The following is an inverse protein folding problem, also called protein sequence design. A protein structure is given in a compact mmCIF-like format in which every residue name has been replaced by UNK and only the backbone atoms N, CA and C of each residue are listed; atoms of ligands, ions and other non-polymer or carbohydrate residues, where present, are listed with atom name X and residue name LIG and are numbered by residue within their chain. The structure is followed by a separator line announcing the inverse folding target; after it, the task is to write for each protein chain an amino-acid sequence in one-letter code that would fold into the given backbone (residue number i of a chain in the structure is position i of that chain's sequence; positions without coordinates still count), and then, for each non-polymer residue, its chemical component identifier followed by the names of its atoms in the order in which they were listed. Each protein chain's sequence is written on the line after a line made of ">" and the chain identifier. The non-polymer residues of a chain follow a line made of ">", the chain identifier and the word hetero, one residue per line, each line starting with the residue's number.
data_IF_874003187553
#
_entry.id   IF_874003187553
#
_cell.length_a   1.000
_cell.length_b   1.000
_cell.length_c   1.000
_cell.angle_alpha   90.00
_cell.angle_beta   90.00
_cell.angle_gamma   90.00
#
_symmetry.space_group_name_H-M   'P 1'
#
loop_
_entity.id
_entity.type
_entity.pdbx_description
1 polymer ?
#
# COMPACT_ATOMS: atom_id res chain seq x y z
N UNK A 1 -23.58 -15.32 -13.58
CA UNK A 1 -24.46 -14.35 -14.56
C UNK A 1 -23.45 -14.49 -16.31
N UNK A 2 -22.03 -14.67 -16.17
CA UNK A 2 -21.28 -14.93 -17.91
C UNK A 2 -20.88 -15.92 -17.50
N UNK A 3 -21.01 -16.95 -16.63
CA UNK A 3 -20.26 -18.21 -16.70
C UNK A 3 -19.11 -18.28 -16.91
N UNK A 4 -18.40 -17.31 -16.36
CA UNK A 4 -16.67 -17.43 -17.30
C UNK A 4 -16.02 -17.58 -15.54
N UNK A 5 -14.84 -18.08 -15.50
CA UNK A 5 -14.34 -18.04 -13.91
C UNK A 5 -13.54 -16.46 -13.63
N UNK A 6 -13.22 -16.63 -12.42
CA UNK A 6 -12.67 -14.80 -12.55
C UNK A 6 -11.38 -15.00 -11.39
N UNK A 7 -10.11 -14.66 -12.04
CA UNK A 7 -9.32 -14.51 -11.11
C UNK A 7 -8.82 -12.98 -10.34
N UNK A 8 -9.60 -12.80 -8.67
CA UNK A 8 -9.52 -11.79 -8.61
C UNK A 8 -8.21 -11.64 -8.08
N UNK A 9 -7.11 -10.45 -8.12
CA UNK A 9 -5.49 -10.56 -7.55
C UNK A 9 -5.56 -8.88 -7.58
N UNK A 10 -4.53 -9.33 -6.48
CA UNK A 10 -4.25 -7.34 -5.58
C UNK A 10 -2.15 -7.68 -5.01
N UNK A 11 -2.18 -7.10 -5.63
CA UNK A 11 -0.55 -7.08 -5.00
C UNK A 11 0.02 -7.68 -3.86
N UNK A 12 0.67 -8.68 -3.78
CA UNK A 12 1.01 -9.39 -2.95
C UNK A 12 2.03 -8.77 -1.94
N UNK A 13 1.75 -8.70 -0.69
CA UNK A 13 2.44 -7.62 0.55
C UNK A 13 1.92 -6.23 0.56
N UNK A 14 1.91 -5.68 -0.91
CA UNK A 14 1.65 -4.33 -0.57
C UNK A 14 0.46 -4.05 -0.65
N UNK A 15 -0.29 -4.86 -0.78
CA UNK A 15 -1.83 -4.72 -0.49
C UNK A 15 -2.56 -5.59 0.03
N UNK A 16 -2.03 -7.12 0.04
CA UNK A 16 -2.36 -8.20 0.92
C UNK A 16 -1.84 -8.20 2.42
N UNK A 17 -0.97 -7.48 2.78
CA UNK A 17 -0.69 -7.49 3.99
C UNK A 17 -0.81 -5.71 4.49
N UNK A 18 -1.12 -4.74 3.75
CA UNK A 18 -1.33 -3.56 4.44
C UNK A 18 -2.35 -3.49 4.96
N UNK A 19 -2.39 -3.02 6.41
CA UNK A 19 -3.81 -2.68 6.96
C UNK A 19 -4.15 -1.19 6.28
N UNK A 20 -5.52 -1.06 6.31
CA UNK A 20 -6.37 0.28 6.32
C UNK A 20 -7.40 0.45 6.46
N UNK A 21 -8.10 1.09 7.38
CA UNK A 21 -9.30 1.62 7.63
C UNK A 21 -10.54 1.56 6.34
N UNK A 22 -11.43 0.33 6.30
CA UNK A 22 -12.46 0.32 4.85
C UNK A 22 -14.01 0.13 5.53
N UNK A 23 -14.59 1.00 4.46
CA UNK A 23 -15.81 0.14 5.01
C UNK A 23 -16.40 -1.24 4.20
N UNK A 24 -16.67 -1.83 5.44
CA UNK A 24 -17.21 -3.09 5.05
C UNK A 24 -18.36 -3.56 4.52
N UNK A 25 -18.61 -4.12 3.25
CA UNK A 25 -19.70 -4.79 2.26
C UNK A 25 -20.29 -5.45 3.29
N UNK A 26 -21.86 -5.12 4.10
CA UNK A 26 -22.43 -6.27 4.79
C UNK A 26 -22.91 -7.40 3.67
N UNK A 27 -22.72 -8.72 4.01
CA UNK A 27 -23.46 -9.90 3.90
C UNK A 27 -25.01 -9.64 3.22
N UNK A 28 -25.85 -8.70 3.85
CA UNK A 28 -27.36 -8.28 3.15
C UNK A 28 -27.21 -7.38 2.26
N UNK A 29 -26.22 -6.71 2.20
CA UNK A 29 -25.64 -5.65 1.15
C UNK A 29 -25.44 -6.60 -0.36
N UNK A 30 -25.12 -7.59 -0.08
CA UNK A 30 -24.31 -8.53 -1.12
C UNK A 30 -25.12 -9.41 -1.85
N UNK A 31 -26.66 -9.81 -0.65
CA UNK A 31 -27.78 -10.96 -0.99
C UNK A 31 -28.64 -9.67 -2.35
N UNK A 32 -28.34 -8.37 -2.04
CA UNK A 32 -29.38 -7.72 -2.91
C UNK A 32 -29.13 -7.46 -4.30
N UNK A 33 -27.78 -7.90 -4.45
CA UNK A 33 -26.95 -7.88 -6.06
C UNK A 33 -26.92 -8.90 -6.49
N UNK A 34 -26.98 -10.25 -5.52
CA UNK A 34 -26.92 -11.73 -5.81
C UNK A 34 -27.70 -12.43 -7.06
N UNK A 35 -26.99 -13.00 -7.86
CA UNK A 35 -28.01 -13.26 -9.17
C UNK A 35 -28.74 -14.99 -9.02
N UNK A 36 -29.43 -14.90 -7.91
CA UNK A 36 -30.25 -16.04 -7.42
C UNK A 36 -30.46 -17.04 -8.56
N UNK A 37 -31.12 -16.69 -9.67
CA UNK A 37 -31.69 -17.23 -11.04
C UNK A 37 -30.52 -17.98 -11.76
N UNK A 38 -29.21 -17.39 -11.72
CA UNK A 38 -27.67 -17.76 -11.71
C UNK A 38 -27.58 -18.92 -11.65
N UNK A 39 -27.98 -18.51 -10.04
CA UNK A 39 -27.26 -20.02 -8.93
C UNK A 39 -28.37 -21.23 -9.13
N UNK A 40 -29.13 -20.85 -9.79
CA UNK A 40 -30.79 -22.38 -9.90
C UNK A 40 -29.94 -22.85 -11.25
N UNK A 41 -29.46 -22.08 -12.58
CA UNK A 41 -29.08 -22.61 -13.70
C UNK A 41 -27.74 -23.36 -13.29
N UNK A 42 -27.29 -22.48 -12.73
CA UNK A 42 -25.92 -23.58 -12.36
C UNK A 42 -26.10 -24.52 -11.50
N UNK A 43 -26.73 -24.70 -10.17
CA UNK A 43 -27.17 -26.38 -10.08
C UNK A 43 -28.13 -27.15 -10.41
N UNK A 44 -28.75 -26.85 -11.48
CA UNK A 44 -29.55 -27.60 -12.82
C UNK A 44 -28.64 -28.20 -14.11
N UNK A 45 -27.44 -27.67 -13.94
CA UNK A 45 -26.33 -28.06 -14.75
C UNK A 45 -25.34 -28.47 -14.14
N UNK A 46 -25.42 -28.97 -12.70
CA UNK A 46 -24.95 -29.60 -11.59
C UNK A 46 -24.58 -31.38 -12.98
N UNK A 47 -23.19 -31.85 -12.05
CA UNK A 47 -23.31 -33.98 -12.92
C UNK A 47 -24.25 -34.29 -11.54
N UNK A 48 -25.29 -34.85 -12.42
CA UNK A 48 -26.52 -35.08 -11.55
C UNK A 48 -27.23 -36.56 -12.08
N UNK A 49 -26.69 -38.23 -11.22
CA UNK A 49 -27.36 -39.38 -11.97
C UNK A 49 -29.16 -39.27 -12.00
N UNK A 50 -30.11 -38.56 -11.40
CA UNK A 50 -31.35 -38.24 -11.66
C UNK A 50 -31.21 -36.98 -13.15
N UNK A 51 -30.55 -36.91 -13.70
CA UNK A 51 -30.52 -35.72 -14.73
C UNK A 51 -29.19 -35.39 -15.77
N UNK A 52 -28.24 -36.72 -15.84
CA UNK A 52 -27.59 -36.55 -16.58
C UNK A 52 -27.28 -36.06 -17.28
N UNK A 53 -25.43 -35.79 -17.78
CA UNK A 53 -25.13 -35.00 -18.83
C UNK A 53 -23.44 -35.79 -19.06
N UNK A 54 -23.16 -35.74 -20.23
CA UNK A 54 -21.93 -35.90 -20.88
C UNK A 54 -20.80 -34.79 -20.90
N UNK A 55 -19.57 -35.01 -19.96
CA UNK A 55 -18.77 -33.88 -20.11
C UNK A 55 -17.64 -34.17 -20.35
N UNK A 56 -16.87 -33.57 -20.76
CA UNK A 56 -15.06 -33.48 -21.47
C UNK A 56 -14.90 -34.73 -22.29
N UNK A 57 -15.33 -34.98 -22.97
CA UNK A 57 -15.52 -36.03 -23.89
C UNK A 57 -14.41 -35.61 -24.99
N UNK A 58 -13.75 -36.59 -25.39
CA UNK A 58 -12.32 -36.28 -26.82
C UNK A 58 -13.31 -36.46 -27.78
N UNK A 59 -12.42 -35.38 -28.84
CA UNK A 59 -13.13 -34.58 -29.68
C UNK A 59 -12.14 -34.94 -30.83
N UNK A 60 -12.47 -35.01 -32.10
CA UNK A 60 -11.02 -35.02 -33.40
C UNK A 60 -11.36 -33.26 -34.01
N UNK A 61 -10.43 -33.12 -34.97
CA UNK A 61 -10.13 -31.56 -35.20
C UNK A 61 -11.28 -31.24 -36.21
N UNK A 62 -12.50 -32.62 -36.72
CA UNK A 62 -13.40 -32.07 -37.10
C UNK A 62 -14.57 -31.12 -36.20
N UNK A 63 -14.59 -31.40 -35.48
CA UNK A 63 -15.79 -30.85 -34.59
C UNK A 63 -15.12 -29.48 -33.20
N UNK A 64 -13.52 -30.09 -32.98
CA UNK A 64 -12.81 -29.27 -31.82
C UNK A 64 -12.85 -27.84 -31.88
N UNK A 65 -12.61 -27.32 -33.28
CA UNK A 65 -12.56 -25.74 -33.80
C UNK A 65 -13.79 -24.97 -33.28
N UNK A 66 -14.52 -25.70 -33.86
CA UNK A 66 -16.26 -25.62 -33.76
C UNK A 66 -16.61 -25.04 -32.05
N UNK A 67 -16.41 -26.36 -31.24
CA UNK A 67 -16.30 -26.30 -30.18
C UNK A 67 -15.68 -24.98 -28.88
N UNK A 68 -14.76 -24.47 -29.62
CA UNK A 68 -13.90 -23.46 -28.77
C UNK A 68 -14.56 -22.24 -29.66
N UNK A 69 -15.05 -21.82 -30.35
CA UNK A 69 -15.73 -20.52 -30.90
C UNK A 69 -17.06 -20.57 -30.72
N UNK A 70 -17.67 -21.69 -30.19
CA UNK A 70 -18.89 -21.73 -29.35
C UNK A 70 -18.93 -20.76 -27.82
N UNK A 71 -17.53 -20.81 -27.44
CA UNK A 71 -17.43 -20.38 -26.03
C UNK A 71 -17.39 -19.01 -26.24
N UNK A 72 -17.37 -18.01 -27.10
CA UNK A 72 -17.04 -16.35 -27.34
C UNK A 72 -18.17 -15.85 -26.93
N UNK A 73 -19.19 -16.26 -26.98
CA UNK A 73 -20.55 -15.41 -26.50
C UNK A 73 -20.39 -15.30 -25.05
N UNK A 74 -19.79 -16.33 -24.28
CA UNK A 74 -19.93 -15.68 -22.55
C UNK A 74 -18.67 -14.85 -22.47
N UNK A 75 -17.38 -14.96 -23.61
CA UNK A 75 -16.29 -13.98 -22.82
C UNK A 75 -16.44 -12.54 -23.99
N UNK A 76 -17.19 -12.34 -25.22
CA UNK A 76 -17.78 -10.80 -25.65
C UNK A 76 -18.80 -10.23 -24.40
N UNK A 77 -19.55 -11.07 -24.15
CA UNK A 77 -20.82 -10.59 -23.08
C UNK A 77 -20.37 -10.63 -21.47
N UNK A 78 -18.80 -10.46 -21.29
CA UNK A 78 -18.25 -10.56 -20.29
C UNK A 78 -17.98 -9.04 -19.53
N UNK A 79 -17.39 -8.99 -20.42
CA UNK A 79 -16.90 -7.15 -20.01
C UNK A 79 -18.60 -5.99 -19.17
N UNK A 80 -19.71 -6.04 -20.18
CA UNK A 80 -21.02 -5.52 -20.00
C UNK A 80 -21.97 -5.88 -18.64
N UNK A 81 -21.00 -7.66 -18.34
CA UNK A 81 -22.16 -8.14 -17.58
C UNK A 81 -21.26 -7.68 -16.20
N UNK A 82 -19.77 -7.62 -16.44
CA UNK A 82 -18.76 -6.93 -14.87
C UNK A 82 -19.37 -5.75 -14.34
N UNK A 83 -19.36 -4.81 -15.66
CA UNK A 83 -19.75 -3.25 -15.59
C UNK A 83 -21.60 -3.14 -15.23
N UNK A 84 -22.33 -3.69 -15.65
CA UNK A 84 -23.43 -4.00 -14.70
C UNK A 84 -23.38 -4.14 -13.37
N UNK A 85 -22.71 -5.32 -13.07
CA UNK A 85 -22.32 -5.32 -11.49
C UNK A 85 -21.97 -4.50 -10.50
N UNK A 86 -20.87 -3.71 -11.34
CA UNK A 86 -20.01 -2.72 -10.55
C UNK A 86 -21.23 -1.11 -10.56
N UNK A 87 -22.29 -1.03 -11.75
CA UNK A 87 -23.07 -0.40 -11.42
C UNK A 87 -24.19 -0.62 -9.90
N UNK A 88 -24.64 -1.78 -10.55
CA UNK A 88 -25.61 -2.38 -9.12
C UNK A 88 -24.98 -2.07 -7.99
N UNK A 89 -23.60 -2.59 -7.66
CA UNK A 89 -23.09 -2.34 -6.50
C UNK A 89 -22.76 -1.32 -5.99
N UNK A 90 -22.32 -0.34 -7.06
CA UNK A 90 -22.29 1.11 -6.68
C UNK A 90 -23.80 2.21 -6.53
N UNK A 91 -24.75 1.88 -6.86
CA UNK A 91 -26.30 2.31 -6.20
C UNK A 91 -26.50 2.07 -4.84
N UNK A 92 -25.33 0.79 -3.99
CA UNK A 92 -25.76 0.15 -2.73
C UNK A 92 -24.74 1.00 -2.10
N UNK A 93 -23.34 1.03 -2.27
CA UNK A 93 -22.36 1.48 -1.34
C UNK A 93 -21.85 3.13 -1.56
N UNK A 94 -22.03 3.59 -2.72
CA UNK A 94 -21.71 5.31 -3.18
C UNK A 94 -20.67 4.81 -3.61
N UNK A 95 -19.84 3.77 -4.05
CA UNK A 95 -18.53 3.96 -4.66
C UNK A 95 -18.91 3.51 -5.91
N UNK A 96 -18.19 3.71 -6.96
CA UNK A 96 -18.45 3.62 -8.34
C UNK A 96 -17.01 2.80 -8.82
N UNK A 97 -17.24 2.15 -9.75
CA UNK A 97 -16.37 1.10 -10.58
C UNK A 97 -15.77 1.15 -11.74
N UNK A 98 -15.22 0.83 -12.67
CA UNK A 98 -15.73 0.70 -14.24
C UNK A 98 -14.46 -0.18 -14.53
N UNK A 99 -14.63 -0.93 -15.84
CA UNK A 99 -13.73 -1.84 -16.11
C UNK A 99 -12.42 -1.17 -16.09
N UNK A 100 -12.37 0.25 -17.01
CA UNK A 100 -11.51 1.49 -16.36
C UNK A 100 -11.32 2.43 -16.33
N UNK A 101 -10.96 2.62 -15.24
CA UNK A 101 -11.01 4.31 -14.48
C UNK A 101 -10.33 5.31 -15.04
N UNK A 102 -10.33 6.34 -15.15
CA UNK A 102 -10.04 7.57 -15.31
C UNK A 102 -9.68 8.23 -14.11
N UNK A 103 -8.53 8.75 -13.97
CA UNK A 103 -8.27 10.27 -13.14
C UNK A 103 -6.92 10.83 -13.09
N UNK A 104 -7.34 12.47 -13.60
CA UNK A 104 -6.67 13.27 -13.87
C UNK A 104 -7.42 14.22 -14.56
N UNK A 105 -6.31 15.31 -15.12
CA UNK A 105 -6.94 16.09 -15.84
C UNK A 105 -7.90 16.18 -17.21
N UNK A 106 -9.10 16.93 -17.47
CA UNK A 106 -9.95 16.26 -18.29
C UNK A 106 -9.14 16.10 -19.63
N UNK A 107 -8.61 16.91 -20.24
CA UNK A 107 -7.78 17.69 -21.43
C UNK A 107 -6.36 16.71 -20.90
N UNK A 108 -6.38 15.69 -20.74
CA UNK A 108 -4.80 15.50 -20.55
C UNK A 108 -4.21 14.92 -21.97
N UNK A 109 -3.03 15.46 -22.05
CA UNK A 109 -2.15 15.27 -23.09
C UNK A 109 -0.94 13.78 -22.77
N UNK A 110 -0.64 13.76 -21.71
CA UNK A 110 0.10 12.65 -21.13
C UNK A 110 -0.36 11.76 -20.51
N UNK A 111 -1.02 10.21 -20.55
CA UNK A 111 -1.48 9.65 -20.20
C UNK A 111 -0.71 8.02 -19.52
N UNK A 112 -1.02 7.96 -18.05
CA UNK A 112 -0.40 6.89 -18.00
C UNK A 112 -1.55 5.12 -17.91
N UNK A 113 -1.36 3.73 -18.18
CA UNK A 113 -1.77 3.27 -17.81
C UNK A 113 -0.97 2.45 -17.06
N UNK A 114 -1.77 1.76 -16.07
CA UNK A 114 -1.44 0.76 -14.82
C UNK A 114 -2.52 0.03 -14.47
N UNK A 115 -2.09 -1.04 -14.06
CA UNK A 115 -2.73 -2.03 -13.01
C UNK A 115 -1.92 -2.62 -11.92
N UNK A 116 -3.11 -2.45 -10.32
CA UNK A 116 -2.76 -2.87 -8.96
C UNK A 116 -2.23 -1.45 -8.16
N UNK A 117 -1.92 -1.67 -7.34
CA UNK A 117 -1.62 -0.58 -5.98
C UNK A 117 -1.03 0.83 -6.56
N UNK A 118 0.34 0.77 -8.04
CA UNK A 118 0.83 1.43 -8.01
C UNK A 118 -0.18 2.89 -9.14
N UNK A 119 -1.50 2.28 -9.36
CA UNK A 119 -2.08 3.42 -9.68
C UNK A 119 -2.37 4.28 -8.74
N UNK A 120 -2.45 4.24 -7.35
CA UNK A 120 -2.64 5.36 -6.30
C UNK A 120 -1.60 6.31 -5.96
N UNK A 121 -0.12 5.62 -6.13
CA UNK A 121 0.89 6.47 -6.05
C UNK A 121 0.92 7.42 -7.42
N UNK A 122 0.51 6.91 -8.38
CA UNK A 122 0.13 7.85 -8.82
C UNK A 122 -0.74 9.30 -9.37
N UNK A 123 -1.93 8.22 -9.23
CA UNK A 123 -2.76 9.33 -8.56
C UNK A 123 -2.39 10.79 -7.49
N UNK A 124 -1.48 10.22 -6.60
CA UNK A 124 -1.32 11.42 -5.29
C UNK A 124 0.10 12.34 -6.20
N UNK A 125 0.87 11.83 -7.07
CA UNK A 125 1.46 12.17 -8.10
C UNK A 125 1.05 13.47 -9.01
N UNK A 126 0.21 12.76 -9.19
CA UNK A 126 -1.00 13.86 -11.04
C UNK A 126 -1.75 14.54 -10.14
N UNK A 127 -1.97 14.43 -8.89
CA UNK A 127 -2.51 15.82 -7.97
C UNK A 127 -1.41 16.99 -7.61
N UNK A 128 -0.34 16.56 -7.37
CA UNK A 128 0.94 17.23 -7.22
C UNK A 128 0.89 18.16 -8.35
N UNK A 129 1.12 17.44 -9.24
CA UNK A 129 1.50 17.93 -10.88
C UNK A 129 0.44 19.08 -11.76
N UNK A 130 -0.85 18.67 -11.11
CA UNK A 130 -1.82 19.25 -11.21
C UNK A 130 -1.92 20.62 -10.28
N UNK A 131 -1.94 20.31 -9.05
CA UNK A 131 -2.07 21.58 -8.26
C UNK A 131 -0.30 22.39 -8.44
N UNK A 132 0.32 22.30 -8.51
CA UNK A 132 1.84 22.74 -8.57
C UNK A 132 1.80 23.62 -10.01
N UNK A 133 2.06 23.09 -11.34
CA UNK A 133 1.80 23.79 -12.21
C UNK A 133 0.75 23.56 -13.93
N UNK A 134 -0.41 22.72 -13.18
CA UNK A 134 -1.49 22.50 -13.73
C UNK A 134 -0.89 21.61 -14.73
N UNK A 135 -0.52 20.51 -15.01
CA UNK A 135 0.11 19.69 -15.80
C UNK A 135 -1.31 18.86 -16.23
N UNK A 136 -1.15 18.25 -17.53
CA UNK A 136 -2.00 17.65 -18.27
C UNK A 136 -2.00 16.47 -18.52
N UNK A 137 -1.55 15.91 -17.32
CA UNK A 137 -1.66 14.75 -17.11
C UNK A 137 -2.55 13.45 -16.42
N UNK A 138 -3.36 12.33 -16.89
CA UNK A 138 -4.09 11.30 -16.69
C UNK A 138 -3.23 9.87 -16.14
N UNK A 139 -4.38 9.05 -15.64
CA UNK A 139 -4.09 7.87 -15.00
C UNK A 139 -5.18 6.80 -16.12
N UNK A 140 -5.08 5.82 -16.07
CA UNK A 140 -5.81 4.94 -16.66
C UNK A 140 -5.73 3.79 -15.56
N UNK A 141 -6.59 3.63 -15.06
CA UNK A 141 -6.36 2.46 -13.69
C UNK A 141 -7.22 0.98 -14.52
N UNK A 142 -6.83 -0.17 -14.80
CA UNK A 142 -7.15 -1.22 -15.37
C UNK A 142 -7.74 -1.75 -14.01
N UNK A 143 -8.98 -2.44 -13.89
CA UNK A 143 -9.74 -3.00 -12.98
C UNK A 143 -9.84 -4.26 -14.02
N UNK A 144 -10.87 -4.33 -14.81
CA UNK A 144 -10.94 -5.97 -15.64
C UNK A 144 -9.92 -5.89 -16.68
N UNK A 145 -8.87 -6.89 -16.25
CA UNK A 145 -7.67 -7.06 -17.50
C UNK A 145 -8.28 -8.17 -18.60
N UNK A 146 -9.01 -9.03 -18.16
CA UNK A 146 -9.74 -10.14 -18.96
C UNK A 146 -11.15 -10.57 -18.87
N UNK A 147 -12.08 -10.31 -19.21
CA UNK A 147 -11.51 -9.95 -20.75
C UNK A 147 -11.05 -8.62 -21.31
N UNK A 148 -9.87 -8.46 -22.17
CA UNK A 148 -10.14 -6.61 -22.59
C UNK A 148 -11.26 -5.97 -23.38
N UNK A 149 -11.68 -4.88 -23.00
CA UNK A 149 -12.70 -4.50 -23.25
C UNK A 149 -11.93 -3.41 -24.75
N UNK A 150 -11.59 -3.02 -25.67
CA UNK A 150 -11.02 -2.20 -26.56
C UNK A 150 -11.85 -0.89 -26.42
N UNK A 151 -13.32 -1.15 -26.87
CA UNK A 151 -14.21 0.18 -26.40
C UNK A 151 -14.01 0.74 -25.71
N UNK A 152 -14.01 -0.17 -24.41
CA UNK A 152 -14.42 0.47 -22.90
C UNK A 152 -13.17 1.32 -22.82
N UNK A 153 -12.11 0.54 -22.93
CA UNK A 153 -11.03 1.06 -22.88
C UNK A 153 -10.72 2.37 -23.37
N UNK A 154 -11.06 2.72 -25.17
CA UNK A 154 -10.33 3.80 -25.56
C UNK A 154 -11.30 4.62 -25.65
N UNK A 155 -12.73 4.79 -24.92
CA UNK A 155 -13.59 5.34 -24.41
C UNK A 155 -13.08 6.22 -23.08
N UNK A 156 -12.02 6.06 -21.93
CA UNK A 156 -11.52 6.50 -21.14
C UNK A 156 -10.36 7.72 -21.41
N UNK A 157 -9.99 7.62 -22.80
CA UNK A 157 -8.68 8.22 -23.42
C UNK A 157 -9.14 9.59 -23.89
N UNK A 158 -8.82 10.37 -23.14
CA UNK A 158 -8.68 11.90 -23.62
C UNK A 158 -8.64 12.48 -24.82
N UNK A 159 -9.24 12.87 -25.81
CA UNK A 159 -8.77 12.97 -27.19
C UNK A 159 -7.67 13.83 -27.42
N UNK A 160 -7.05 14.57 -26.23
CA UNK A 160 -6.04 15.31 -26.31
C UNK A 160 -4.63 14.51 -26.09
N UNK A 161 -4.77 13.30 -26.15
CA UNK A 161 -3.75 12.36 -25.26
C UNK A 161 -2.70 12.19 -26.47
N UNK A 162 -1.56 12.42 -26.52
CA UNK A 162 -0.16 12.45 -27.54
C UNK A 162 0.56 11.27 -27.26
N UNK A 163 0.92 11.27 -25.64
CA UNK A 163 1.70 10.26 -25.44
C UNK A 163 1.27 9.53 -24.04
N UNK A 164 1.25 8.12 -24.57
CA UNK A 164 0.99 7.12 -23.56
C UNK A 164 2.04 6.28 -23.06
N UNK A 165 2.52 6.32 -21.69
CA UNK A 165 3.11 5.29 -20.69
C UNK A 165 2.87 4.23 -20.25
N UNK A 166 2.61 3.01 -20.67
CA UNK A 166 2.06 1.84 -20.10
C UNK A 166 3.37 1.18 -18.80
N UNK A 167 2.48 1.20 -17.45
CA UNK A 167 3.64 0.54 -16.37
C UNK A 167 3.03 -0.93 -16.03
N UNK A 168 4.16 -1.24 -16.24
CA UNK A 168 3.80 -3.26 -15.82
C UNK A 168 4.73 -3.27 -14.80
N UNK A 169 4.08 -4.64 -13.79
CA UNK A 169 4.40 -5.37 -12.51
C UNK A 169 5.21 -7.03 -12.85
N UNK A 170 5.37 -6.75 -14.45
CA UNK A 170 5.98 -8.36 -14.90
C UNK A 170 7.03 -8.19 -15.65
N UNK A 171 7.58 -8.97 -16.24
CA UNK A 171 9.30 -8.92 -17.05
C UNK A 171 8.98 -10.51 -18.09
N UNK A 172 8.58 -10.03 -19.45
CA UNK A 172 8.63 -10.99 -20.00
C UNK A 172 9.77 -11.21 -21.04
N UNK A 173 11.11 -11.98 -20.97
CA UNK A 173 12.38 -11.59 -20.99
C UNK A 173 12.31 -12.46 -22.84
N UNK A 174 12.13 -11.42 -23.26
CA UNK A 174 12.71 -11.63 -25.20
C UNK A 174 11.48 -10.77 -25.83
N UNK A 175 9.95 -10.70 -25.10
CA UNK A 175 8.96 -9.80 -25.60
C UNK A 175 8.77 -9.03 -26.09
N UNK A 176 8.02 -8.35 -27.51
CA UNK A 176 8.38 -7.22 -28.01
C UNK A 176 8.04 -5.85 -26.84
N UNK A 177 7.06 -6.50 -25.95
CA UNK A 177 6.44 -5.20 -24.65
C UNK A 177 6.01 -6.25 -23.76
N UNK A 178 5.71 -5.61 -22.60
CA UNK A 178 4.80 -6.85 -21.49
C UNK A 178 3.43 -6.64 -21.75
N UNK A 179 3.25 -7.99 -21.29
CA UNK A 179 1.24 -7.99 -22.25
C UNK A 179 0.27 -6.85 -21.71
N UNK A 180 0.58 -5.53 -20.55
CA UNK A 180 -0.55 -4.86 -20.82
C UNK A 180 -0.15 -3.91 -22.07
N UNK A 181 1.34 -3.41 -22.08
CA UNK A 181 1.61 -2.87 -23.39
C UNK A 181 1.21 -3.10 -24.74
N UNK A 182 1.16 -4.29 -24.90
CA UNK A 182 0.39 -5.25 -26.08
C UNK A 182 -0.82 -4.82 -26.49
N UNK A 183 -1.40 -4.83 -24.98
CA UNK A 183 -2.98 -4.90 -25.28
C UNK A 183 -3.46 -3.28 -25.34
N UNK A 184 -2.57 -2.45 -25.01
CA UNK A 184 -2.71 -1.06 -25.11
C UNK A 184 -2.44 -0.58 -26.54
N UNK A 185 -1.29 -1.13 -26.70
CA UNK A 185 -0.89 -0.71 -28.31
C UNK A 185 -1.99 -1.08 -29.69
N UNK A 186 -2.19 -2.59 -29.16
CA UNK A 186 -3.49 -3.17 -30.15
C UNK A 186 -4.55 -2.57 -29.94
N UNK A 187 -4.54 -2.00 -28.87
CA UNK A 187 -6.23 -0.98 -28.90
C UNK A 187 -6.00 0.28 -29.55
N UNK A 188 -5.09 0.77 -29.76
CA UNK A 188 -4.93 1.82 -30.00
C UNK A 188 -4.98 1.79 -31.44
N UNK A 189 -3.91 0.81 -31.89
CA UNK A 189 -4.08 0.31 -33.46
C UNK A 189 -5.42 -0.36 -34.44
N UNK A 190 -6.35 -0.63 -33.32
CA UNK A 190 -7.54 -0.97 -33.47
C UNK A 190 -8.83 -0.12 -33.47
N UNK A 191 -8.61 1.01 -33.42
CA UNK A 191 -9.56 2.24 -32.78
C UNK A 191 -9.77 3.47 -34.01
N UNK A 192 -10.27 4.11 -33.65
CA UNK A 192 -10.35 5.44 -34.06
C UNK A 192 -9.11 6.00 -33.78
N UNK A 193 -8.16 5.54 -32.49
CA UNK A 193 -7.12 6.51 -32.36
C UNK A 193 -5.78 6.17 -33.04
N UNK A 194 -6.14 5.41 -34.46
CA UNK A 194 -4.81 5.00 -34.74
C UNK A 194 -4.28 5.93 -35.59
N UNK A 195 -4.74 7.10 -36.36
CA UNK A 195 -4.31 7.67 -36.55
C UNK A 195 -4.05 9.22 -35.89
N UNK A 196 -4.34 9.18 -34.73
CA UNK A 196 -3.62 10.15 -33.59
C UNK A 196 -2.34 10.44 -33.01
N UNK A 197 -1.44 9.84 -33.92
CA UNK A 197 -0.08 10.07 -33.69
C UNK A 197 0.67 9.84 -32.50
N UNK A 198 -0.34 8.86 -31.53
CA UNK A 198 0.21 8.62 -30.12
C UNK A 198 1.10 7.74 -30.02
N UNK A 199 2.56 8.43 -29.27
CA UNK A 199 3.58 7.80 -29.10
C UNK A 199 2.75 6.91 -27.76
N UNK A 200 3.34 5.32 -27.65
CA UNK A 200 3.50 4.38 -26.62
C UNK A 200 4.77 4.40 -26.18
N UNK A 201 4.80 3.98 -24.85
CA UNK A 201 5.86 3.74 -24.23
C UNK A 201 5.95 2.70 -23.20
N UNK A 202 7.20 1.48 -23.01
CA UNK A 202 6.65 0.58 -21.86
C UNK A 202 7.63 0.97 -20.99
N UNK A 203 7.06 0.28 -19.74
CA UNK A 203 7.92 0.59 -18.43
C UNK A 203 7.77 -0.38 -17.61
N UNK A 204 8.74 -0.45 -16.71
CA UNK A 204 8.31 -2.01 -15.75
C UNK A 204 8.68 -1.41 -14.13
N UNK A 205 8.33 -1.70 -13.53
CA UNK A 205 8.09 -1.22 -12.36
C UNK A 205 8.06 -2.12 -11.00
N UNK A 206 8.39 -2.07 -9.80
CA UNK A 206 7.80 -3.03 -8.65
C UNK A 206 7.96 -4.53 -8.54
N UNK A 207 9.03 -5.11 -9.23
CA UNK A 207 9.19 -6.43 -9.73
C UNK A 207 9.88 -7.06 -7.95
N UNK A 208 9.00 -8.14 -7.24
CA UNK A 208 8.95 -8.62 -6.34
C UNK A 208 9.55 -7.68 -5.27
N UNK A 209 8.01 -6.60 -5.07
CA UNK A 209 7.89 -5.96 -3.91
C UNK A 209 8.64 -4.69 -4.16
N UNK A 210 9.89 -4.78 -5.18
CA UNK A 210 10.39 -2.94 -5.50
C UNK A 210 9.80 -1.96 -5.62
N UNK A 211 9.97 -0.99 -4.30
CA UNK A 211 8.91 0.46 -4.41
C UNK A 211 8.80 0.72 -5.16
N UNK A 212 7.36 1.44 -5.12
CA UNK A 212 7.46 2.53 -6.53
C UNK A 212 6.62 4.23 -5.64
N UNK A 213 7.74 4.97 -5.59
CA UNK A 213 7.56 5.78 -4.45
C UNK A 213 6.76 7.32 -5.90
N UNK A 214 6.61 8.32 -4.98
CA UNK A 214 6.36 9.56 -6.07
C UNK A 214 7.54 9.85 -6.72
N UNK A 215 8.26 10.17 -5.69
CA UNK A 215 9.69 10.20 -6.88
C UNK A 215 9.72 9.21 -8.08
N UNK A 216 9.68 7.67 -8.26
CA UNK A 216 9.51 7.26 -9.49
C UNK A 216 8.47 7.15 -9.93
N UNK A 217 7.41 7.87 -9.66
CA UNK A 217 6.12 8.58 -10.48
C UNK A 217 6.11 9.79 -11.32
N UNK A 218 7.03 10.90 -10.52
CA UNK A 218 7.25 11.41 -11.18
C UNK A 218 8.53 11.29 -12.43
N UNK A 219 9.28 10.62 -12.28
CA UNK A 219 10.51 10.16 -13.35
C UNK A 219 9.98 9.40 -14.54
N UNK A 220 8.65 9.05 -14.33
CA UNK A 220 7.91 8.32 -15.28
C UNK A 220 7.39 9.39 -16.50
N UNK A 221 7.19 10.35 -15.60
CA UNK A 221 5.82 11.87 -15.99
C UNK A 221 7.51 12.30 -16.88
N UNK A 222 8.63 12.55 -16.37
CA UNK A 222 9.42 13.07 -16.71
C UNK A 222 10.25 12.35 -17.82
N UNK A 223 10.30 11.31 -17.79
CA UNK A 223 10.33 10.93 -19.17
C UNK A 223 9.34 11.12 -20.73
N UNK A 224 8.12 11.15 -19.94
CA UNK A 224 6.89 11.62 -20.43
C UNK A 224 6.87 12.73 -21.86
N UNK A 225 7.91 13.49 -20.67
CA UNK A 225 7.56 14.82 -21.16
C UNK A 225 9.00 15.22 -22.15
N UNK A 226 10.00 14.58 -21.83
CA UNK A 226 11.40 14.21 -22.73
C UNK A 226 11.05 14.32 -23.77
N UNK A 227 12.43 15.82 -25.02
CA UNK A 227 12.01 15.12 -26.10
C UNK A 227 12.49 13.74 -26.63
N UNK A 228 13.07 13.39 -26.45
CA UNK A 228 13.75 11.83 -26.45
C UNK A 228 13.45 11.00 -25.21
N UNK A 229 12.11 10.38 -25.12
CA UNK A 229 11.75 9.51 -23.94
C UNK A 229 12.41 8.08 -24.14
N UNK A 230 12.82 7.20 -22.95
CA UNK A 230 13.09 6.22 -23.01
C UNK A 230 12.14 5.17 -23.11
N UNK A 231 11.99 4.62 -24.04
CA UNK A 231 11.05 3.28 -24.17
C UNK A 231 11.34 1.87 -23.68
N UNK A 232 10.96 0.65 -23.31
CA UNK A 232 10.91 -0.29 -22.56
C UNK A 232 12.37 0.01 -20.95
N UNK A 233 11.86 1.08 -20.57
CA UNK A 233 12.23 1.40 -19.34
C UNK A 233 12.03 0.98 -18.19
N UNK A 234 13.35 0.85 -17.06
CA UNK A 234 12.83 0.56 -15.66
C UNK A 234 12.66 1.70 -14.79
N UNK A 235 11.87 1.70 -13.49
CA UNK A 235 12.13 2.65 -12.59
C UNK A 235 11.85 2.04 -11.97
N UNK A 236 13.00 2.61 -10.27
CA UNK A 236 12.83 1.86 -9.01
C UNK A 236 14.54 1.14 -8.54
N UNK A 237 15.65 1.27 -9.71
CA UNK A 237 16.92 0.16 -9.79
C UNK A 237 18.04 1.53 -10.71
N UNK A 238 18.83 1.03 -10.28
CA UNK A 238 20.10 1.77 -11.06
C UNK A 238 20.47 0.86 -12.07
N UNK A 239 20.10 0.61 -13.33
CA UNK A 239 20.50 -0.61 -14.30
C UNK A 239 21.86 0.38 -15.42
N UNK A 240 22.47 0.34 -14.67
CA UNK A 240 24.45 0.38 -15.17
C UNK A 240 24.76 -0.29 -16.45
N UNK A 241 24.15 -1.26 -16.99
CA UNK A 241 24.00 -2.26 -18.13
C UNK A 241 23.75 -2.07 -19.24
N UNK A 242 21.96 -2.26 -19.01
CA UNK A 242 21.12 -1.09 -20.49
C UNK A 242 20.67 -0.49 -20.21
N UNK A 243 21.54 0.65 -19.45
CA UNK A 243 21.23 2.09 -19.42
C UNK A 243 19.33 2.69 -19.94
N UNK A 244 18.65 1.67 -19.57
CA UNK A 244 17.05 2.00 -19.82
C UNK A 244 16.23 2.18 -17.76
N UNK A 245 17.09 2.25 -16.44
CA UNK A 245 16.50 2.84 -15.73
C UNK A 245 16.11 4.09 -15.53
N UNK A 246 15.16 4.76 -15.18
CA UNK A 246 14.90 6.44 -15.33
C UNK A 246 15.29 6.69 -14.14
N UNK A 247 15.92 7.99 -13.98
CA UNK A 247 16.90 8.79 -12.89
C UNK A 247 15.89 9.26 -11.85
N UNK A 248 16.09 9.13 -11.01
CA UNK A 248 14.99 9.57 -9.74
C UNK A 248 15.27 10.33 -8.73
N UNK A 249 15.06 11.67 -8.63
CA UNK A 249 15.56 13.08 -8.41
C UNK A 249 15.62 12.55 -6.93
N UNK A 250 16.45 13.34 -6.21
CA UNK A 250 16.74 13.51 -4.84
C UNK A 250 16.65 15.24 -4.29
N UNK A 251 16.35 15.39 -3.25
CA UNK A 251 15.86 14.91 -2.05
C UNK A 251 14.61 13.95 -2.55
N UNK A 252 14.24 12.95 -1.61
CA UNK A 252 12.99 11.89 -2.15
C UNK A 252 11.94 12.52 -1.95
N UNK A 253 10.63 12.85 -2.69
CA UNK A 253 9.58 13.74 -2.57
C UNK A 253 8.49 13.14 -1.77
N UNK A 254 8.09 13.65 -1.01
CA UNK A 254 6.88 13.73 -0.01
C UNK A 254 5.28 14.09 -0.25
N UNK A 255 4.60 13.62 -0.56
CA UNK A 255 3.27 14.19 -1.29
C UNK A 255 2.31 14.78 -0.41
N UNK A 256 2.76 13.75 0.84
CA UNK A 256 1.90 13.90 2.32
C UNK A 256 1.94 15.19 2.66
N UNK A 257 0.26 15.70 2.88
CA UNK A 257 0.28 17.10 3.99
C UNK A 257 0.52 17.07 5.49
N UNK A 258 0.63 18.22 5.79
CA UNK A 258 1.42 17.87 7.25
C UNK A 258 0.12 17.74 7.89
N UNK A 259 -1.19 17.59 7.84
CA UNK A 259 -2.19 16.94 8.47
C UNK A 259 -2.46 15.04 8.54
N UNK A 260 -0.92 14.75 7.58
CA UNK A 260 -0.43 13.26 7.67
C UNK A 260 0.34 12.75 8.43
N UNK A 261 -0.02 12.41 9.67
CA UNK A 261 1.75 11.90 10.61
C UNK A 261 1.83 10.74 10.21
N UNK A 262 3.21 10.32 9.76
CA UNK A 262 4.43 9.39 9.39
C UNK A 262 5.07 8.76 10.44
N UNK A 263 4.70 8.07 11.06
CA UNK A 263 5.42 6.82 11.96
C UNK A 263 6.18 5.93 11.30
N UNK A 264 7.28 5.66 11.54
CA UNK A 264 8.25 4.48 11.41
C UNK A 264 8.74 3.93 12.73
N UNK A 265 8.67 2.63 12.72
CA UNK A 265 9.23 1.85 14.33
C UNK A 265 10.28 1.02 13.58
N UNK A 266 11.13 0.85 14.53
CA UNK A 266 12.24 -0.15 13.83
C UNK A 266 12.30 -1.10 15.51
N UNK A 267 11.87 -2.63 15.37
CA UNK A 267 11.76 -3.66 16.15
C UNK A 267 12.83 -4.57 15.69
N UNK A 268 12.77 -5.47 16.83
CA UNK A 268 13.80 -6.84 16.34
C UNK A 268 12.06 -7.67 15.84
N UNK A 269 12.66 -8.79 15.37
CA UNK A 269 11.73 -9.81 15.41
C UNK A 269 11.61 -10.61 16.72
N UNK A 270 10.22 -10.98 17.05
CA UNK A 270 9.40 -11.15 17.88
C UNK A 270 9.56 -10.74 19.18
N UNK A 271 9.86 -8.79 19.28
CA UNK A 271 9.85 -8.32 20.45
C UNK A 271 8.36 -7.55 20.53
N UNK A 272 7.74 -7.88 19.66
CA UNK A 272 5.93 -7.86 19.72
C UNK A 272 5.82 -6.64 19.59
N UNK A 273 6.54 -5.38 18.76
CA UNK A 273 6.69 -3.96 17.95
C UNK A 273 5.24 -4.13 17.34
N UNK A 274 5.75 -5.31 16.42
CA UNK A 274 4.85 -5.10 14.98
C UNK A 274 2.93 -5.13 15.37
N UNK A 275 3.11 -6.06 16.85
CA UNK A 275 1.90 -6.43 17.31
C UNK A 275 1.42 -5.40 17.99
N UNK A 276 1.90 -4.43 18.65
CA UNK A 276 1.59 -3.21 19.55
C UNK A 276 1.38 -2.34 18.40
N UNK A 277 1.99 -2.27 17.00
CA UNK A 277 1.21 -0.87 15.90
C UNK A 277 0.27 -1.65 15.46
N UNK A 278 -0.24 -2.65 15.04
CA UNK A 278 -1.48 -2.77 14.90
C UNK A 278 -2.66 -3.21 15.63
N UNK A 279 -2.36 -3.10 16.81
CA UNK A 279 -3.11 -2.44 18.22
C UNK A 279 -3.42 -1.31 17.92
N UNK A 280 -2.28 -0.41 18.03
CA UNK A 280 -2.23 0.98 17.60
C UNK A 280 -3.40 1.16 16.53
N UNK A 281 -2.93 0.86 15.53
CA UNK A 281 -3.86 1.39 14.25
C UNK A 281 -4.58 1.00 14.31
N UNK A 282 -5.34 -0.48 15.32
CA UNK A 282 -7.07 -0.79 15.82
C UNK A 282 -7.36 0.46 16.26
N UNK A 283 -6.90 0.96 17.64
CA UNK A 283 -7.59 2.00 19.11
C UNK A 283 -7.59 3.09 17.73
N UNK A 284 -6.58 3.70 17.58
CA UNK A 284 -7.15 4.64 16.35
C UNK A 284 -8.08 4.76 15.65
N UNK A 285 -8.08 3.81 14.80
CA UNK A 285 -9.14 3.57 13.37
C UNK A 285 -10.74 3.39 14.41
N UNK A 286 -10.52 2.93 15.10
CA UNK A 286 -11.84 2.17 15.74
C UNK A 286 -12.80 3.69 17.03
N UNK A 287 -11.76 4.37 17.32
CA UNK A 287 -12.16 5.85 18.46
C UNK A 287 -11.98 7.25 17.69
N UNK A 288 -11.35 7.36 16.44
CA UNK A 288 -11.28 8.33 15.35
C UNK A 288 -11.75 8.23 13.85
N UNK A 289 -12.40 9.62 13.76
CA UNK A 289 -12.82 9.97 12.15
C UNK A 289 -11.35 9.74 11.07
N UNK A 290 -10.27 9.80 11.90
CA UNK A 290 -8.61 9.22 10.87
C UNK A 290 -9.03 8.08 10.00
N UNK A 291 -8.65 8.20 8.99
CA UNK A 291 -7.92 6.94 8.15
C UNK A 291 -6.65 6.94 8.41
N UNK A 292 -6.56 5.34 8.58
CA UNK A 292 -5.26 4.86 9.04
C UNK A 292 -4.67 3.74 7.97
N UNK A 293 -3.52 3.92 8.56
CA UNK A 293 -2.40 2.69 7.07
C UNK A 293 -1.26 2.22 7.97
N UNK A 294 -1.52 1.00 7.79
CA UNK A 294 -0.09 0.44 8.45
C UNK A 294 0.52 -0.65 7.30
N UNK A 295 1.88 -0.93 7.30
CA UNK A 295 2.36 -1.50 6.60
C UNK A 295 4.03 -2.09 6.97
N UNK A 296 4.08 -3.55 6.75
CA UNK A 296 4.81 -4.16 7.79
C UNK A 296 6.09 -4.63 7.14
N UNK A 297 7.78 -3.98 6.86
CA UNK A 297 8.41 -4.49 5.88
C UNK A 297 9.10 -5.85 7.41
N UNK A 298 9.83 -6.97 6.91
CA UNK A 298 9.78 -7.85 7.51
C UNK A 298 11.40 -8.34 6.92
N UNK A 299 12.60 -8.14 7.48
CA UNK A 299 14.05 -9.54 6.76
C UNK A 299 13.10 -11.08 6.58
N UNK A 300 14.51 -11.48 5.61
CA UNK A 300 14.13 -12.31 5.31
C UNK A 300 14.42 -13.71 6.22
N UNK A 301 15.16 -13.37 7.41
CA UNK A 301 14.94 -14.01 8.39
C UNK A 301 13.90 -14.71 9.17
N UNK A 302 13.80 -16.12 9.67
CA UNK A 302 12.68 -16.28 10.39
C UNK A 302 12.70 -15.43 11.52
N UNK A 303 13.46 -15.06 12.18
CA UNK A 303 13.85 -15.06 13.56
C UNK A 303 15.16 -14.10 13.73
N UNK A 304 14.97 -13.12 14.48
CA UNK A 304 15.99 -12.46 14.89
C UNK A 304 16.49 -11.19 14.12
N UNK A 305 15.42 -11.29 12.77
CA UNK A 305 15.81 -10.00 11.67
C UNK A 305 15.03 -8.62 12.39
N UNK A 306 15.53 -8.06 11.52
CA UNK A 306 14.62 -6.24 11.73
C UNK A 306 13.44 -6.48 11.44
N UNK A 307 12.74 -5.35 11.67
CA UNK A 307 11.22 -5.39 11.49
C UNK A 307 10.88 -3.92 11.20
N UNK A 308 10.32 -3.35 10.38
CA UNK A 308 10.41 -1.81 10.12
C UNK A 308 8.58 -1.68 10.28
N UNK A 309 7.64 -0.72 10.88
CA UNK A 309 6.32 -0.57 10.98
C UNK A 309 6.21 0.61 10.35
N UNK A 310 5.66 0.63 9.12
CA UNK A 310 5.66 2.03 8.62
C UNK A 310 4.05 2.85 8.95
N UNK A 311 3.46 3.37 9.83
CA UNK A 311 1.94 3.96 10.21
C UNK A 311 1.67 5.13 9.58
N UNK A 312 0.81 5.37 8.64
CA UNK A 312 -0.21 6.59 8.55
C UNK A 312 -1.33 7.03 9.22
N UNK A 313 -1.73 8.22 9.97
CA UNK A 313 -2.89 8.56 10.55
C UNK A 313 -3.14 9.95 9.25
N UNK A 314 -4.52 9.94 9.03
CA UNK A 314 -4.48 11.66 8.46
C UNK A 314 -6.27 11.54 8.71
N UNK A 315 -6.36 12.71 8.32
CA UNK A 315 -7.92 12.91 7.76
C UNK A 315 -8.65 12.56 6.84
N UNK A 316 -7.77 12.56 5.93
CA UNK A 316 -8.07 11.68 4.30
C UNK A 316 -7.68 10.54 4.07
N UNK A 317 -7.98 9.97 2.84
CA UNK A 317 -7.86 8.41 2.90
C UNK A 317 -6.72 8.41 2.18
N UNK A 318 -5.58 7.37 2.69
CA UNK A 318 -4.45 7.47 2.53
C UNK A 318 -4.18 6.38 1.59
N UNK A 319 -3.48 7.27 0.11
CA UNK A 319 -3.41 6.26 -1.26
C UNK A 319 -1.89 6.26 -1.20
N UNK A 320 -1.21 6.38 0.30
CA UNK A 320 0.12 5.71 -0.01
C UNK A 320 0.49 4.88 -0.34
N UNK A 321 1.00 4.26 -1.32
CA UNK A 321 0.98 2.57 -1.82
C UNK A 321 2.34 2.13 -1.68
N UNK A 322 3.55 2.99 -0.77
CA UNK A 322 5.07 3.18 -0.66
C UNK A 322 4.82 3.37 0.56
N UNK A 323 6.78 3.14 0.90
CA UNK A 323 7.24 3.22 2.56
C UNK A 323 7.32 4.54 3.00
N UNK A 324 7.13 5.05 4.23
CA UNK A 324 7.71 6.80 4.28
C UNK A 324 8.65 7.04 3.71
N UNK A 325 8.43 8.56 3.03
CA UNK A 325 9.23 9.16 2.52
C UNK A 325 10.13 10.12 3.94
N UNK A 326 9.13 10.55 4.54
CA UNK A 326 9.51 11.63 5.56
C UNK A 326 8.81 10.88 7.23
N UNK A 327 9.10 11.28 8.27
CA UNK A 327 8.64 10.71 9.11
C UNK A 327 8.80 11.66 10.42
N UNK A 328 7.35 11.75 10.97
CA UNK A 328 7.20 12.90 12.22
C UNK A 328 7.49 12.28 13.42
N UNK A 329 7.66 10.47 13.47
CA UNK A 329 8.03 10.19 14.61
C UNK A 329 8.87 8.91 14.33
N UNK A 330 9.87 8.45 15.02
CA UNK A 330 10.60 7.53 14.55
C UNK A 330 11.25 7.00 15.68
N UNK A 331 10.69 5.64 16.33
CA UNK A 331 10.82 4.90 17.73
C UNK A 331 11.73 3.58 17.16
N UNK A 332 13.14 3.21 17.40
CA UNK A 332 14.13 2.28 17.46
C UNK A 332 14.16 1.63 19.28
N UNK A 333 13.40 0.79 18.58
CA UNK A 333 13.05 -0.65 20.51
C UNK A 333 13.92 -1.50 20.70
N UNK A 334 15.07 -1.64 19.41
CA UNK A 334 16.56 -2.35 19.63
C UNK A 334 17.99 -1.12 19.68
N UNK A 335 18.25 -1.53 20.89
CA UNK A 335 19.88 -0.13 20.65
C UNK A 335 20.70 -0.16 19.90
N UNK A 336 20.85 -1.77 19.42
CA UNK A 336 22.52 -2.16 18.59
C UNK A 336 21.70 -1.65 16.98
N UNK A 337 20.04 -0.56 16.59
CA UNK A 337 19.95 -0.46 15.38
C UNK A 337 20.68 0.86 15.46
N UNK A 338 20.95 1.93 16.20
CA UNK A 338 21.65 3.10 15.74
C UNK A 338 22.71 2.68 14.98
N UNK A 339 23.42 1.69 15.77
CA UNK A 339 24.76 1.68 14.92
C UNK A 339 24.78 1.08 13.44
N UNK A 340 23.91 0.14 13.62
CA UNK A 340 23.71 -0.88 11.71
C UNK A 340 22.99 -0.19 10.92
N UNK A 341 21.98 0.50 10.77
CA UNK A 341 20.93 1.58 9.91
C UNK A 341 20.62 2.83 10.38
N UNK A 342 20.73 2.80 8.73
CA UNK A 342 20.36 4.57 9.49
C UNK A 342 18.99 5.01 9.50
N UNK A 343 18.93 4.28 11.16
CA UNK A 343 17.23 5.33 11.50
C UNK A 343 17.01 5.74 10.95
N UNK A 344 17.63 7.10 11.21
CA UNK A 344 16.71 8.57 10.98
C UNK A 344 16.92 9.31 9.04
N UNK A 345 17.38 8.56 8.48
CA UNK A 345 17.54 8.79 6.98
C UNK A 345 16.31 10.00 6.85
N UNK A 346 15.17 9.14 7.10
CA UNK A 346 13.54 9.81 7.04
C UNK A 346 12.99 10.80 8.05
N UNK A 347 13.58 11.41 9.17
CA UNK A 347 13.22 12.00 10.03
C UNK A 347 13.19 13.53 9.50
N UNK A 348 11.88 14.47 9.67
CA UNK A 348 11.60 15.34 9.24
C UNK A 348 12.26 16.76 10.37
N UNK A 349 12.55 18.17 9.70
CA UNK A 349 12.96 18.74 10.97
C UNK A 349 12.01 19.09 11.96
N UNK A 350 12.24 19.13 13.17
CA UNK A 350 11.58 18.71 14.58
C UNK A 350 10.85 17.62 14.79
N UNK A 351 11.28 16.53 14.12
CA UNK A 351 10.49 14.99 14.28
C UNK A 351 10.72 14.77 15.37
N UNK A 352 10.10 13.61 16.01
CA UNK A 352 10.34 13.11 17.09
C UNK A 352 11.09 11.77 16.82
N UNK A 353 11.88 11.98 18.19
CA UNK A 353 13.02 10.43 17.94
C UNK A 353 13.02 9.55 19.73
N UNK A 354 12.58 8.21 19.26
CA UNK A 354 12.63 7.72 20.55
C UNK A 354 13.74 6.42 20.47
N UNK A 355 14.16 6.11 21.06
CA UNK A 355 15.24 4.83 21.70
C UNK A 355 15.05 4.58 23.05
N UNK A 356 14.29 2.96 22.71
CA UNK A 356 14.91 2.25 23.65
C UNK A 356 16.55 1.60 23.94
N UNK A 357 16.99 2.24 25.23
CA UNK A 357 17.94 1.87 25.54
C UNK A 357 18.36 2.13 27.41
N UNK A 358 19.32 1.53 27.93
CA UNK A 358 19.62 1.99 28.84
C UNK A 358 19.93 3.27 29.21
N UNK A 359 20.28 3.94 28.54
CA UNK A 359 21.31 4.89 28.66
C UNK A 359 20.42 6.17 28.84
N UNK A 360 20.32 7.31 30.01
CA UNK A 360 19.49 7.90 30.57
C UNK A 360 20.55 9.20 30.61
N UNK A 361 21.67 9.14 30.42
CA UNK A 361 22.52 10.46 30.54
C UNK A 361 23.17 10.96 29.06
N UNK A 362 23.31 12.59 29.32
CA UNK A 362 23.89 12.91 27.68
C UNK A 362 25.35 12.56 27.47
N UNK A 363 26.39 12.31 29.12
CA UNK A 363 27.21 11.73 28.62
C UNK A 363 27.52 10.33 28.43
N UNK A 364 26.72 9.39 28.77
CA UNK A 364 26.35 8.12 28.35
C UNK A 364 26.04 7.91 26.31
N UNK A 365 24.88 8.85 26.32
CA UNK A 365 24.21 8.80 24.98
C UNK A 365 25.51 9.27 24.00
N UNK A 366 26.25 10.60 24.98
CA UNK A 366 27.70 10.70 23.89
C UNK A 366 28.45 10.07 23.28
N UNK A 367 29.02 9.00 24.15
CA UNK A 367 29.60 7.49 24.47
C UNK A 367 29.08 7.27 22.94
N UNK A 368 27.67 6.63 23.30
CA UNK A 368 26.75 5.20 22.67
C UNK A 368 26.71 5.55 21.23
N UNK A 369 25.78 6.70 20.98
CA UNK A 369 25.33 7.20 19.50
C UNK A 369 26.30 7.64 18.80
N UNK A 370 26.65 6.79 17.32
CA UNK A 370 27.03 6.69 16.22
C UNK A 370 27.26 8.40 15.93
N UNK A 371 28.66 9.13 15.68
CA UNK A 371 28.31 10.59 15.44
C UNK A 371 27.88 10.91 14.66
N UNK A 372 27.18 10.08 12.88
CA UNK A 372 26.05 10.54 12.11
C UNK A 372 24.36 10.39 12.87
N UNK A 373 24.18 9.82 13.70
CA UNK A 373 22.86 9.52 14.41
C UNK A 373 23.09 11.16 15.00
N UNK A 374 24.12 11.63 16.08
CA UNK A 374 24.05 12.70 17.14
C UNK A 374 24.21 13.77 15.90
N UNK A 375 24.46 13.93 14.71
CA UNK A 375 24.74 15.19 13.53
C UNK A 375 22.95 15.43 12.93
N UNK A 376 22.51 13.95 12.61
CA UNK A 376 21.07 14.24 12.55
C UNK A 376 19.91 14.53 13.28
N UNK A 377 20.26 14.59 15.01
CA UNK A 377 19.43 14.62 15.75
C UNK A 377 19.82 16.37 16.16
N UNK A 378 21.01 16.62 15.99
CA UNK A 378 21.52 18.27 16.03
C UNK A 378 21.09 19.03 15.00
N UNK A 379 21.11 19.14 13.60
CA UNK A 379 20.88 19.05 12.45
C UNK A 379 19.53 19.38 12.40
N UNK A 380 18.82 18.54 12.06
CA UNK A 380 17.13 18.36 12.62
C UNK A 380 16.33 18.84 13.27
N UNK A 381 16.98 19.44 14.51
CA UNK A 381 16.07 19.68 15.87
C UNK A 381 15.51 18.81 16.17
N UNK A 382 15.93 17.73 16.24
CA UNK A 382 15.15 15.98 16.76
C UNK A 382 14.40 16.46 17.91
N UNK A 383 13.70 16.41 18.39
CA UNK A 383 12.66 15.71 19.53
C UNK A 383 13.03 14.71 20.71
N UNK A 384 14.25 14.38 21.13
CA UNK A 384 14.81 12.88 21.07
C UNK A 384 14.34 12.67 23.18
N UNK A 385 14.05 11.04 22.81
CA UNK A 385 13.40 10.74 24.15
C UNK A 385 14.07 9.92 24.24
N UNK A 386 14.49 8.81 24.88
CA UNK A 386 15.11 7.63 25.86
C UNK A 386 14.09 7.11 26.78
N UNK A 387 14.20 6.07 26.80
CA UNK A 387 13.09 5.17 27.61
C UNK A 387 13.85 3.48 27.95
N UNK A 388 14.04 3.11 29.08
CA UNK A 388 14.25 1.38 29.54
C UNK A 388 13.18 0.82 29.42
N UNK A 389 12.89 0.46 28.29
CA UNK A 389 11.21 -0.56 28.46
C UNK A 389 11.75 -1.48 29.19
N UNK A 390 13.08 -2.34 29.37
CA UNK A 390 13.49 -3.88 29.32
C UNK A 390 13.30 -3.55 30.94
N UNK A 391 13.78 -2.21 31.85
CA UNK A 391 13.74 -2.19 33.05
C UNK A 391 12.43 -2.01 33.96
N UNK A 392 11.93 -1.54 33.08
CA UNK A 392 9.97 -0.72 33.71
C UNK A 392 9.27 -2.41 33.29
N UNK A 393 9.72 -3.12 32.23
CA UNK A 393 8.85 -4.82 32.25
C UNK A 393 9.23 -5.78 33.26
N UNK A 394 10.93 -5.01 34.04
CA UNK A 394 11.18 -6.29 35.27
C UNK A 394 10.59 -5.85 36.71
N UNK A 395 10.12 -4.76 36.56
CA UNK A 395 9.82 -3.80 37.74
C UNK A 395 8.50 -4.21 37.79
N UNK A 396 7.45 -4.31 36.34
CA UNK A 396 6.38 -4.91 36.47
C UNK A 396 6.30 -6.16 36.38
N UNK A 397 6.73 -7.37 36.57
CA UNK A 397 6.88 -8.66 36.35
C UNK A 397 6.33 -9.49 35.03
N UNK A 398 6.64 -8.50 33.79
CA UNK A 398 6.60 -8.72 32.61
C UNK A 398 7.71 -9.53 31.65
N UNK A 399 8.78 -10.07 32.30
CA UNK A 399 10.02 -10.19 31.83
C UNK A 399 10.57 -9.31 30.97
N UNK A 400 10.64 -9.62 29.33
CA UNK A 400 10.99 -8.97 28.17
C UNK A 400 9.94 -8.53 27.55
N UNK A 401 8.93 -8.35 27.75
CA UNK A 401 7.66 -8.05 27.19
C UNK A 401 7.50 -6.01 27.24
N UNK A 402 7.79 -5.44 26.09
CA UNK A 402 8.17 -4.20 26.42
C UNK A 402 7.04 -3.40 25.27
N UNK A 403 6.11 -4.39 24.80
CA UNK A 403 5.11 -3.59 23.78
C UNK A 403 3.92 -2.97 24.14
N UNK A 404 3.48 -3.13 25.39
CA UNK A 404 2.73 -1.65 25.40
C UNK A 404 2.84 -1.22 26.58
N UNK A 405 4.68 -0.77 27.10
CA UNK A 405 5.15 0.39 27.41
C UNK A 405 5.37 0.97 26.14
N UNK A 406 5.98 1.09 25.27
CA UNK A 406 6.36 1.55 23.74
C UNK A 406 4.88 2.36 23.01
N UNK A 407 3.91 1.41 23.13
CA UNK A 407 2.87 2.27 23.02
C UNK A 407 2.38 3.03 23.39
N UNK A 408 2.30 3.35 24.87
CA UNK A 408 1.96 4.28 25.76
C UNK A 408 2.94 5.52 25.69
N UNK A 409 4.24 5.40 25.35
CA UNK A 409 5.17 6.17 24.51
C UNK A 409 5.00 6.91 23.39
N UNK A 410 4.48 6.04 22.42
CA UNK A 410 3.92 6.61 21.10
C UNK A 410 2.75 7.38 21.08
N UNK A 411 1.84 7.05 22.04
CA UNK A 411 0.56 7.81 22.00
C UNK A 411 0.84 8.81 23.10
N UNK A 412 1.79 8.80 24.04
CA UNK A 412 2.35 10.52 24.41
C UNK A 412 2.74 11.45 23.85
N UNK A 413 3.81 11.09 22.94
CA UNK A 413 4.33 11.56 22.36
C UNK A 413 3.77 12.18 20.68
N UNK A 414 2.71 11.36 20.10
CA UNK A 414 2.42 12.12 19.57
C UNK A 414 1.13 12.83 19.26
N UNK A 415 0.09 12.39 20.04
CA UNK A 415 -0.84 13.64 20.80
C UNK A 415 -2.40 12.52 19.21
N UNK A 416 -1.40 12.07 18.73
CA UNK A 416 -2.55 11.56 17.63
C UNK A 416 -4.33 11.43 18.05
N UNK A 417 -4.47 11.05 19.82
CA UNK A 417 -5.89 11.33 20.51
C UNK A 417 -5.68 11.83 21.54
N UNK A 418 -6.29 11.87 22.71
CA UNK A 418 -5.80 12.80 23.84
C UNK A 418 -5.34 11.54 24.87
N UNK A 419 -4.11 11.73 25.55
CA UNK A 419 -3.54 11.01 25.76
C UNK A 419 -4.27 10.08 27.10
N UNK A 420 -4.93 10.85 28.20
CA UNK A 420 -6.14 10.08 28.72
C UNK A 420 -7.25 8.80 28.72
N UNK A 421 -7.46 9.37 26.92
CA UNK A 421 -8.09 8.35 26.18
C UNK A 421 -7.57 7.06 25.84
N UNK A 422 -6.17 7.35 25.38
CA UNK A 422 -5.54 6.25 24.67
C UNK A 422 -5.18 5.14 25.90
N UNK A 423 -4.43 6.15 27.38
CA UNK A 423 -4.11 5.22 28.23
C UNK A 423 -5.58 3.95 28.71
N UNK A 424 -6.90 4.53 28.58
CA UNK A 424 -7.80 4.11 28.60
C UNK A 424 -7.99 3.20 28.04
N UNK A 425 -8.23 3.03 26.55
CA UNK A 425 -8.42 2.54 25.28
C UNK A 425 -7.21 1.34 25.47
N UNK A 426 -5.88 1.55 25.98
CA UNK A 426 -4.11 0.63 25.75
C UNK A 426 -5.11 -0.44 27.29
N UNK A 427 -5.39 0.44 28.28
CA UNK A 427 -5.89 -0.92 29.51
C UNK A 427 -6.83 -1.67 29.11
N UNK A 428 -8.11 -1.07 28.17
CA UNK A 428 -9.00 -2.03 28.09
C UNK A 428 -8.92 -3.06 27.13
N UNK A 429 -8.04 -2.98 25.95
CA UNK A 429 -7.25 -3.86 25.11
C UNK A 429 -6.24 -4.40 25.95
N UNK A 430 -5.40 -4.40 26.76
CA UNK A 430 -5.18 -5.34 27.56
C UNK A 430 -5.85 -6.38 28.44
N UNK A 431 -6.96 -5.89 29.31
CA UNK A 431 -8.17 -6.45 29.66
C UNK A 431 -8.17 -7.26 28.98
N UNK A 432 -8.99 -7.25 27.17
CA UNK A 432 -9.32 -7.70 26.38
C UNK A 432 -8.63 -9.02 26.10
N UNK A 433 -7.39 -8.82 25.57
CA UNK A 433 -6.26 -10.07 25.61
C UNK A 433 -5.57 -10.49 26.30
N UNK A 434 -5.81 -10.01 27.49
CA UNK A 434 -5.00 -10.95 28.54
C UNK A 434 -5.76 -11.52 30.12
N UNK A 435 -6.98 -10.72 30.05
CA UNK A 435 -8.11 -11.20 31.00
C UNK A 435 -8.54 -12.70 31.38
N UNK A 436 -8.45 -13.49 30.40
CA UNK A 436 -8.13 -14.72 30.18
C UNK A 436 -7.51 -15.76 30.43
N UNK A 437 -5.72 -14.95 31.01
CA UNK A 437 -4.73 -15.28 31.92
C UNK A 437 -4.58 -14.90 33.40
N UNK A 438 -5.42 -13.99 33.61
CA UNK A 438 -5.70 -14.01 35.15
C UNK A 438 -5.23 -12.70 35.75
N UNK A 439 -5.90 -12.00 36.67
CA UNK A 439 -5.94 -10.47 37.01
C UNK A 439 -4.69 -10.09 37.47
N UNK A 440 -3.65 -10.89 37.82
CA UNK A 440 -2.31 -10.69 37.78
C UNK A 440 -1.36 -9.98 36.50
N UNK A 441 -1.53 -11.01 35.66
CA UNK A 441 -1.40 -10.41 34.22
C UNK A 441 -1.76 -8.97 33.50
N UNK A 442 -2.82 -9.04 33.89
CA UNK A 442 -3.57 -7.70 33.37
C UNK A 442 -3.34 -6.26 34.39
N UNK A 443 -2.91 -6.64 35.77
CA UNK A 443 -2.60 -5.77 36.47
C UNK A 443 -1.09 -5.51 36.64
N UNK A 444 -0.32 -6.31 36.38
CA UNK A 444 1.16 -6.24 35.91
C UNK A 444 1.28 -5.17 34.71
N UNK A 445 0.45 -5.68 33.64
CA UNK A 445 0.37 -4.66 32.48
C UNK A 445 0.34 -3.21 32.82
N UNK A 446 -0.84 -3.06 33.27
CA UNK A 446 -1.20 -1.85 33.51
C UNK A 446 -0.55 -0.82 34.72
N UNK A 447 0.56 -1.74 35.41
CA UNK A 447 1.34 -1.14 36.27
C UNK A 447 2.68 -0.87 35.18
N UNK A 448 3.06 -1.36 34.54
CA UNK A 448 3.46 -0.92 33.45
C UNK A 448 3.56 -0.21 32.49
N UNK A 449 2.18 -0.42 32.14
CA UNK A 449 1.44 1.54 31.52
C UNK A 449 1.53 2.79 32.50
N UNK A 450 1.42 2.70 34.00
CA UNK A 450 1.53 3.79 34.96
C UNK A 450 2.88 4.25 34.51
N UNK A 451 4.00 3.17 35.40
CA UNK A 451 5.17 3.58 34.87
C UNK A 451 6.08 4.43 33.93
N UNK A 452 5.30 4.01 32.60
CA UNK A 452 6.23 4.13 31.58
C UNK A 452 6.58 5.64 31.48
N UNK A 453 5.03 6.57 31.79
CA UNK A 453 5.38 8.39 31.61
C UNK A 453 6.04 9.12 32.22
N UNK A 454 6.43 8.37 33.70
CA UNK A 454 7.59 9.14 34.45
C UNK A 454 8.79 8.37 34.30
N UNK A 455 9.21 7.66 33.62
CA UNK A 455 10.41 6.67 33.24
C UNK A 455 10.75 7.38 31.54
N UNK A 456 9.77 8.17 31.28
CA UNK A 456 10.21 8.86 29.78
C UNK A 456 11.00 9.76 30.04
N UNK A 457 12.16 10.20 29.45
CA UNK A 457 13.34 11.46 29.09
C UNK A 457 13.01 11.70 28.44
N UNK A 458 13.25 13.20 28.43
CA UNK A 458 13.45 14.13 27.16
C UNK A 458 15.02 14.52 27.00
N UNK A 459 16.14 13.99 26.08
CA UNK A 459 16.90 14.52 26.17
C UNK A 459 17.64 16.20 25.87
N UNK A 460 18.12 16.84 26.41
CA UNK A 460 18.72 17.90 25.84
C UNK A 460 20.47 18.09 25.36
N UNK A 461 20.21 18.35 24.19
CA UNK A 461 21.36 18.29 23.73
C UNK A 461 22.16 19.54 22.88
#
# INVERSE_FOLDING_TARGET
>A
ECSVPFVNFFDGFRTSHELQKIDMISYETIKKIFPYEKLKEFRERALNPTHPTLRGTATSSDVYFQLAEARNKYYESTPDIVQSVMDRLAKLIGRSYHLFDYYGHPDAEFLIVVMGSGGLTIEEMIDYLMEKSNEKVGVIKVRLFRPWSIDAFVKKIPKTTKRITVLERCKESGSLGEPLCLDVSTSIMRSELSSNNILILGGRYGLASKEFTPGMALAVWENMISEKPINNFSVGIDDDVTFKSLFVRQPRLDLLTSETMQCLFWGLGSDGTVSANKNAIKIIGESTDLQVQGYFAYDAKKAGGATMSHLRFGPKPIKSAYLLQRCDYVAVHHPSYVHKFDVLENIKQGGCFVLNCPWSTLKELNHELPSKIKHQIASRDVKFYVIDAQRIAQESNLGRRINNILMVVFFSLTNIIPLDLAIKLVKEAIKKTYGKKGDAVVNSNWKAVDLTLESLIQISY
#
